data_IF_132228267009
#
_entry.id   IF_132228267009
#
_cell.length_a   1.000
_cell.length_b   1.000
_cell.length_c   1.000
_cell.angle_alpha   90.00
_cell.angle_beta   90.00
_cell.angle_gamma   90.00
#
_symmetry.space_group_name_H-M   'P 1'
#
loop_
_entity.id
_entity.type
_entity.pdbx_description
1 polymer ?
#
# COMPACT_ATOMS: atom_id res chain seq x y z
N UNK A 1 52.81 -57.93 22.39
CA UNK A 1 53.24 -58.78 21.41
C UNK A 1 53.98 -60.09 21.75
N UNK A 2 53.34 -61.64 22.59
CA UNK A 2 54.30 -62.44 22.51
C UNK A 2 54.43 -63.47 21.75
N UNK A 3 56.45 -63.78 20.91
CA UNK A 3 56.37 -64.09 20.24
C UNK A 3 55.84 -65.59 20.56
N UNK A 4 56.13 -66.48 18.95
CA UNK A 4 55.75 -68.01 19.23
C UNK A 4 56.79 -68.66 19.90
N UNK A 5 58.27 -67.98 19.71
CA UNK A 5 59.14 -69.03 20.02
C UNK A 5 59.20 -68.83 21.86
N UNK A 6 58.60 -67.94 22.53
CA UNK A 6 58.43 -67.95 23.62
C UNK A 6 57.56 -68.66 24.27
N UNK A 7 57.11 -69.22 24.06
CA UNK A 7 55.70 -70.52 24.59
C UNK A 7 56.34 -71.58 24.89
N UNK A 8 57.31 -72.28 24.31
CA UNK A 8 57.73 -73.57 23.67
C UNK A 8 58.19 -74.64 24.95
N UNK A 9 58.64 -73.12 25.74
CA UNK A 9 59.74 -73.72 26.91
C UNK A 9 59.06 -73.51 28.52
N UNK A 10 58.13 -72.75 28.22
CA UNK A 10 57.34 -72.61 29.87
C UNK A 10 56.61 -73.46 30.06
N UNK A 11 56.23 -73.77 31.42
CA UNK A 11 55.51 -74.52 32.52
C UNK A 11 53.87 -74.29 31.74
N UNK A 12 53.12 -75.31 32.27
CA UNK A 12 51.53 -75.58 32.15
C UNK A 12 51.16 -73.78 32.73
N UNK A 13 51.73 -73.89 34.51
CA UNK A 13 51.20 -73.26 35.23
C UNK A 13 51.30 -71.58 34.63
N UNK A 14 51.96 -71.18 34.12
CA UNK A 14 52.75 -70.20 33.53
C UNK A 14 51.94 -69.52 32.27
N UNK A 15 51.49 -70.76 31.34
CA UNK A 15 50.71 -70.66 30.26
C UNK A 15 49.23 -70.07 30.37
N UNK A 16 48.40 -70.82 31.52
CA UNK A 16 46.99 -70.51 32.22
C UNK A 16 47.26 -69.07 33.17
N UNK A 17 48.51 -68.81 33.68
CA UNK A 17 48.37 -67.18 33.73
C UNK A 17 48.36 -66.38 33.04
N UNK A 18 49.19 -66.71 31.86
CA UNK A 18 48.73 -65.97 30.51
C UNK A 18 47.80 -65.95 30.38
N UNK A 19 46.88 -66.77 29.73
CA UNK A 19 45.85 -67.05 29.44
C UNK A 19 44.62 -66.17 30.20
N UNK A 20 44.44 -66.36 31.32
CA UNK A 20 43.98 -65.48 32.52
C UNK A 20 44.30 -63.97 32.71
N UNK A 21 45.28 -63.92 32.24
CA UNK A 21 45.55 -62.45 32.32
C UNK A 21 45.16 -61.66 30.73
N UNK A 22 44.94 -62.83 29.71
CA UNK A 22 44.42 -61.74 28.65
C UNK A 22 43.15 -62.35 28.51
N UNK A 23 42.23 -62.94 29.26
CA UNK A 23 41.06 -63.32 29.45
C UNK A 23 40.45 -61.73 30.10
N UNK A 24 40.98 -61.46 31.21
CA UNK A 24 40.64 -60.32 31.45
C UNK A 24 40.82 -59.24 31.55
N UNK A 25 42.00 -59.11 30.33
CA UNK A 25 42.19 -57.92 29.39
C UNK A 25 40.76 -57.72 28.10
N UNK A 26 40.66 -58.79 27.91
CA UNK A 26 39.62 -59.00 26.80
C UNK A 26 38.32 -58.56 27.66
N UNK A 27 37.73 -58.95 28.77
CA UNK A 27 36.18 -58.43 29.80
C UNK A 27 36.43 -57.11 30.07
N UNK A 28 37.46 -56.33 30.34
CA UNK A 28 37.39 -55.51 30.69
C UNK A 28 37.66 -54.52 29.64
N UNK A 29 38.18 -54.94 28.29
CA UNK A 29 38.05 -53.88 27.06
C UNK A 29 36.37 -53.40 26.71
N UNK A 30 36.48 -54.84 26.56
CA UNK A 30 34.45 -55.82 26.09
C UNK A 30 33.18 -54.80 27.08
N UNK A 31 33.91 -54.87 28.00
CA UNK A 31 33.01 -53.55 29.09
C UNK A 31 33.40 -52.26 29.07
N UNK A 32 34.52 -51.85 28.74
CA UNK A 32 34.55 -50.33 28.09
C UNK A 32 34.13 -50.12 27.23
N UNK A 33 33.81 -50.83 26.22
CA UNK A 33 33.18 -50.59 24.54
C UNK A 33 31.61 -50.70 25.13
N UNK A 34 31.36 -51.83 25.86
CA UNK A 34 29.77 -51.60 26.29
C UNK A 34 29.19 -50.53 26.98
N UNK A 35 29.96 -50.09 28.17
CA UNK A 35 29.44 -48.27 28.75
C UNK A 35 29.33 -47.46 27.94
N UNK A 36 30.43 -47.59 26.65
CA UNK A 36 30.96 -46.34 25.71
C UNK A 36 29.37 -46.09 24.88
N UNK A 37 29.59 -47.67 24.15
CA UNK A 37 28.22 -47.69 23.15
C UNK A 37 26.78 -47.96 23.81
N UNK A 38 26.73 -47.71 24.98
CA UNK A 38 25.62 -47.51 25.70
C UNK A 38 25.00 -46.06 26.07
N UNK A 39 26.02 -45.08 26.41
CA UNK A 39 25.99 -44.22 26.76
C UNK A 39 26.10 -42.97 24.95
N UNK A 40 26.56 -43.31 24.06
CA UNK A 40 26.44 -42.77 22.85
C UNK A 40 25.35 -43.34 22.21
N UNK A 41 24.43 -44.43 22.45
CA UNK A 41 23.11 -45.06 22.25
C UNK A 41 22.01 -44.26 22.77
N UNK A 42 22.26 -43.67 24.31
CA UNK A 42 21.64 -42.62 24.95
C UNK A 42 21.50 -41.48 24.35
N UNK A 43 22.90 -41.06 24.12
CA UNK A 43 22.88 -39.19 24.03
C UNK A 43 22.28 -38.97 22.35
N UNK A 44 22.32 -40.06 21.05
CA UNK A 44 22.03 -40.45 20.34
C UNK A 44 20.44 -40.04 20.42
N UNK A 45 19.72 -40.83 21.16
CA UNK A 45 18.14 -41.28 21.22
C UNK A 45 17.43 -39.53 21.92
N UNK A 46 18.38 -38.99 22.65
CA UNK A 46 17.96 -37.65 23.26
C UNK A 46 18.04 -36.77 22.28
N UNK A 47 19.25 -36.98 21.72
CA UNK A 47 19.24 -36.01 20.43
C UNK A 47 18.34 -36.01 19.38
N UNK A 48 17.81 -37.36 19.02
CA UNK A 48 17.01 -37.71 18.07
C UNK A 48 15.38 -37.18 18.56
N UNK A 49 14.69 -37.26 19.83
CA UNK A 49 13.58 -36.90 20.50
C UNK A 49 13.87 -35.14 20.46
N UNK A 50 15.17 -34.45 20.94
CA UNK A 50 14.86 -32.91 20.48
C UNK A 50 14.53 -32.88 19.13
N UNK A 51 15.21 -33.21 18.05
CA UNK A 51 15.17 -33.09 17.05
C UNK A 51 13.64 -33.50 16.27
N UNK A 52 12.80 -34.02 16.86
CA UNK A 52 11.45 -34.75 16.69
C UNK A 52 10.57 -33.28 17.29
N UNK A 53 10.97 -33.07 18.49
CA UNK A 53 10.29 -31.75 18.60
C UNK A 53 10.76 -30.77 18.34
N UNK A 54 11.48 -30.37 17.94
CA UNK A 54 11.98 -28.97 17.13
C UNK A 54 11.15 -28.70 15.40
N UNK A 55 11.37 -30.38 14.78
CA UNK A 55 10.37 -30.57 13.65
C UNK A 55 9.01 -30.38 13.89
N UNK A 56 8.36 -30.95 14.99
CA UNK A 56 6.71 -30.73 15.18
C UNK A 56 6.96 -29.37 15.49
N UNK A 57 7.25 -28.64 16.08
CA UNK A 57 6.96 -27.40 16.48
C UNK A 57 7.00 -26.28 14.90
N UNK A 58 8.48 -27.02 14.39
CA UNK A 58 8.06 -26.18 13.07
C UNK A 58 6.97 -26.14 12.47
N UNK A 59 6.39 -27.38 11.99
CA UNK A 59 5.31 -28.25 11.46
C UNK A 59 4.39 -27.18 11.68
N UNK A 60 3.69 -26.79 13.62
CA UNK A 60 2.70 -25.92 14.02
C UNK A 60 3.05 -25.03 13.58
N UNK A 61 3.98 -24.32 13.37
CA UNK A 61 4.30 -22.54 13.02
C UNK A 61 4.10 -21.93 11.37
N UNK A 62 4.40 -23.04 10.40
CA UNK A 62 3.93 -23.26 9.36
C UNK A 62 2.64 -23.44 8.87
N UNK A 63 1.88 -24.43 9.54
CA UNK A 63 0.15 -24.65 9.12
C UNK A 63 -0.24 -23.43 10.06
N UNK A 64 -0.19 -22.85 10.55
CA UNK A 64 -0.50 -21.16 11.10
C UNK A 64 -0.21 -20.31 10.53
N UNK A 65 1.11 -20.12 9.92
CA UNK A 65 1.46 -19.82 8.74
C UNK A 65 0.37 -19.22 7.66
N UNK A 66 0.06 -20.89 7.13
CA UNK A 66 -0.04 -21.35 5.76
C UNK A 66 -1.66 -20.28 5.80
N UNK A 67 -2.32 -20.85 6.73
CA UNK A 67 -3.78 -20.61 6.98
C UNK A 67 -3.73 -18.84 7.31
N UNK A 68 -2.49 -18.33 7.56
CA UNK A 68 -3.04 -16.54 7.98
C UNK A 68 -2.64 -16.48 6.23
N UNK A 69 -1.89 -16.94 5.29
CA UNK A 69 -1.60 -16.84 3.68
C UNK A 69 -2.94 -16.89 3.30
N UNK A 70 -4.01 -17.76 3.40
CA UNK A 70 -4.61 -18.25 2.62
C UNK A 70 -5.80 -17.32 3.12
N UNK A 71 -5.83 -16.78 4.08
CA UNK A 71 -7.20 -15.93 4.92
C UNK A 71 -6.39 -14.43 4.12
N UNK A 72 -5.68 -13.79 4.16
CA UNK A 72 -4.70 -13.03 3.80
C UNK A 72 -5.11 -12.85 1.80
N UNK A 73 -4.65 -14.16 0.94
CA UNK A 73 -5.07 -13.76 0.24
C UNK A 73 -6.99 -13.87 -0.08
N UNK A 74 -7.24 -14.12 0.46
CA UNK A 74 -8.89 -14.10 -0.02
C UNK A 74 -9.63 -12.58 0.22
N UNK A 75 -8.81 -11.95 1.64
CA UNK A 75 -9.39 -10.81 1.80
C UNK A 75 -8.76 -9.56 0.47
N UNK A 76 -7.90 -9.59 -0.35
CA UNK A 76 -6.95 -9.17 -1.40
C UNK A 76 -7.87 -9.32 -2.55
N UNK A 77 -8.32 -10.95 -2.60
CA UNK A 77 -9.56 -11.31 -3.77
C UNK A 77 -10.58 -10.16 -3.18
N UNK A 78 -11.27 -10.17 -2.43
CA UNK A 78 -12.86 -9.38 -1.91
C UNK A 78 -12.92 -7.75 -2.07
N UNK A 79 -10.89 -7.70 -2.03
CA UNK A 79 -10.84 -6.10 -2.23
C UNK A 79 -10.40 -5.78 -3.69
N UNK A 80 -10.05 -6.64 -4.43
CA UNK A 80 -9.97 -6.28 -5.60
C UNK A 80 -11.35 -6.11 -6.82
N UNK A 81 -12.40 -7.24 -6.36
CA UNK A 81 -13.69 -7.00 -6.57
C UNK A 81 -14.21 -5.51 -6.03
N UNK A 82 -14.23 -5.44 -5.07
CA UNK A 82 -14.58 -4.02 -4.55
C UNK A 82 -14.06 -2.66 -5.11
N UNK A 83 -12.76 -2.85 -5.33
CA UNK A 83 -12.22 -1.81 -6.20
C UNK A 83 -12.65 -1.63 -7.38
N UNK A 84 -12.91 -2.96 -8.43
CA UNK A 84 -13.23 -3.18 -9.83
C UNK A 84 -14.83 -2.35 -9.57
N UNK A 85 -15.71 -2.32 -9.04
CA UNK A 85 -16.88 -1.47 -8.67
C UNK A 85 -16.77 -0.41 -8.62
N UNK A 86 -16.31 0.61 -7.44
CA UNK A 86 -15.95 1.55 -7.50
C UNK A 86 -15.46 1.96 -8.55
N UNK A 87 -14.17 1.66 -9.27
CA UNK A 87 -13.97 2.60 -10.20
C UNK A 87 -15.30 2.97 -11.38
N UNK A 88 -15.93 1.67 -11.63
CA UNK A 88 -17.09 1.50 -12.82
C UNK A 88 -18.09 2.70 -12.45
N UNK A 89 -18.37 2.95 -10.67
CA UNK A 89 -19.22 3.67 -10.15
C UNK A 89 -18.68 5.49 -9.97
N UNK A 90 -17.20 4.85 -10.33
CA UNK A 90 -16.50 6.84 -10.20
C UNK A 90 -16.40 6.97 -11.62
N UNK A 91 -16.47 6.31 -12.63
CA UNK A 91 -16.12 6.79 -14.23
C UNK A 91 -18.00 7.43 -14.93
N UNK A 92 -19.03 6.51 -13.53
CA UNK A 92 -20.33 6.93 -13.80
C UNK A 92 -20.12 8.58 -13.44
N UNK A 93 -19.89 8.59 -12.00
CA UNK A 93 -19.82 10.12 -11.75
C UNK A 93 -19.15 11.10 -12.51
N UNK A 94 -17.96 10.81 -13.01
CA UNK A 94 -17.41 11.79 -13.77
C UNK A 94 -17.95 11.95 -15.11
N UNK A 95 -18.22 11.22 -15.50
CA UNK A 95 -19.63 11.63 -16.52
C UNK A 95 -20.88 11.98 -16.66
N UNK A 96 -21.59 12.11 -15.20
CA UNK A 96 -21.83 13.22 -14.59
C UNK A 96 -21.91 14.38 -14.89
N UNK A 97 -20.37 14.55 -13.74
CA UNK A 97 -20.06 15.38 -13.37
C UNK A 97 -19.98 16.74 -15.17
N UNK A 98 -19.37 15.85 -15.77
CA UNK A 98 -18.90 16.63 -17.32
C UNK A 98 -20.40 16.75 -17.87
N UNK A 99 -21.20 16.45 -17.67
CA UNK A 99 -22.27 16.66 -18.53
C UNK A 99 -23.42 17.71 -17.44
N UNK A 100 -22.96 18.03 -16.12
CA UNK A 100 -23.69 19.29 -15.43
C UNK A 100 -22.65 20.63 -15.99
N UNK A 101 -21.72 20.51 -15.87
CA UNK A 101 -20.50 21.63 -16.22
C UNK A 101 -20.57 21.75 -17.66
N UNK A 102 -21.27 20.73 -18.53
CA UNK A 102 -21.25 21.57 -19.89
C UNK A 102 -22.62 22.06 -19.99
N UNK A 103 -23.95 21.55 -19.04
CA UNK A 103 -25.25 22.20 -18.93
C UNK A 103 -24.81 23.94 -18.31
N UNK A 104 -24.63 23.90 -17.46
CA UNK A 104 -23.96 25.16 -16.60
C UNK A 104 -23.87 25.99 -17.29
N UNK A 105 -22.79 25.64 -18.21
CA UNK A 105 -21.69 26.76 -19.34
C UNK A 105 -22.91 27.30 -20.23
N UNK A 106 -23.58 25.92 -21.23
CA UNK A 106 -24.97 26.79 -21.77
C UNK A 106 -25.52 27.26 -21.13
N UNK A 107 -26.55 27.06 -19.44
CA UNK A 107 -26.87 27.95 -19.25
C UNK A 107 -26.30 29.46 -18.67
N UNK A 108 -25.32 29.33 -18.64
CA UNK A 108 -24.81 30.62 -17.90
C UNK A 108 -24.39 31.62 -19.56
N UNK A 109 -24.11 30.72 -20.89
CA UNK A 109 -23.72 32.02 -21.79
C UNK A 109 -25.44 32.42 -22.30
N UNK A 110 -26.36 31.05 -22.32
CA UNK A 110 -27.99 31.36 -22.77
C UNK A 110 -28.48 32.54 -21.52
N UNK A 111 -28.30 32.48 -20.24
CA UNK A 111 -28.65 33.83 -19.42
C UNK A 111 -27.88 35.09 -19.93
N UNK A 112 -26.65 35.25 -20.54
CA UNK A 112 -25.74 35.85 -20.84
C UNK A 112 -25.81 36.60 -22.13
N UNK A 113 -26.37 35.71 -22.90
CA UNK A 113 -26.97 35.95 -24.56
C UNK A 113 -27.17 37.47 -24.78
N UNK A 114 -28.09 38.06 -23.87
CA UNK A 114 -28.33 39.95 -24.47
C UNK A 114 -27.68 40.74 -23.37
N UNK A 115 -26.49 40.30 -22.65
CA UNK A 115 -25.57 41.19 -21.56
C UNK A 115 -24.60 41.77 -22.26
N UNK A 116 -24.05 43.05 -22.42
CA UNK A 116 -23.00 43.77 -23.04
C UNK A 116 -22.40 44.25 -21.94
N UNK A 117 -21.01 43.86 -22.04
CA UNK A 117 -19.83 43.94 -20.78
C UNK A 117 -18.78 45.79 -21.18
N UNK A 118 -19.71 46.61 -21.10
CA UNK A 118 -18.99 48.09 -20.82
C UNK A 118 -17.54 48.54 -19.90
N UNK A 119 -16.57 48.72 -21.11
CA UNK A 119 -14.96 48.90 -19.88
C UNK A 119 -14.72 49.62 -20.12
N UNK A 120 -14.36 50.19 -19.06
CA UNK A 120 -13.12 52.31 -18.77
C UNK A 120 -14.14 52.94 -18.73
N UNK A 121 -15.50 52.73 -18.13
CA UNK A 121 -16.10 53.79 -17.73
C UNK A 121 -15.73 54.17 -16.24
N UNK A 122 -15.19 55.87 -16.08
CA UNK A 122 -14.92 55.89 -14.92
C UNK A 122 -15.83 55.70 -13.66
N UNK A 123 -15.66 55.46 -12.58
CA UNK A 123 -16.13 55.15 -11.09
C UNK A 123 -16.98 56.79 -11.07
N UNK A 124 -18.09 56.54 -10.70
CA UNK A 124 -19.33 57.52 -10.46
C UNK A 124 -19.46 58.24 -11.53
N UNK A 125 -19.35 58.32 -12.53
CA UNK A 125 -19.87 58.62 -14.31
C UNK A 125 -21.35 58.60 -14.02
N UNK A 126 -21.72 57.27 -13.91
CA UNK A 126 -23.21 57.43 -13.65
C UNK A 126 -23.98 58.26 -12.32
N UNK A 127 -23.13 58.73 -11.41
CA UNK A 127 -23.58 59.78 -10.45
C UNK A 127 -24.49 61.02 -11.25
N UNK A 128 -25.82 60.73 -10.87
CA UNK A 128 -26.54 61.96 -11.70
C UNK A 128 -27.28 61.81 -12.58
N UNK A 129 -26.48 61.33 -13.88
CA UNK A 129 -27.53 60.91 -15.09
C UNK A 129 -27.86 59.05 -15.26
N UNK A 130 -26.93 58.46 -14.44
CA UNK A 130 -27.61 56.96 -14.05
C UNK A 130 -27.20 56.20 -15.29
N UNK A 131 -26.55 54.77 -15.29
CA UNK A 131 -26.13 54.11 -15.89
C UNK A 131 -26.78 54.30 -17.57
N UNK A 132 -28.22 54.33 -17.51
CA UNK A 132 -28.38 54.69 -18.76
C UNK A 132 -27.67 56.20 -19.66
N UNK A 133 -28.13 57.00 -18.91
CA UNK A 133 -27.33 58.43 -19.18
C UNK A 133 -26.45 58.14 -19.85
N UNK A 134 -25.39 57.27 -19.24
CA UNK A 134 -24.04 57.09 -19.63
C UNK A 134 -24.06 56.12 -21.04
N UNK A 135 -24.80 55.28 -21.16
CA UNK A 135 -25.04 54.37 -22.23
C UNK A 135 -25.50 55.13 -23.23
N UNK A 136 -26.78 56.28 -23.27
CA UNK A 136 -27.36 56.86 -24.71
C UNK A 136 -25.97 57.57 -24.86
N UNK A 137 -25.35 58.18 -24.08
CA UNK A 137 -23.89 59.64 -24.55
C UNK A 137 -23.01 58.27 -25.65
N UNK A 138 -22.71 57.38 -24.82
CA UNK A 138 -21.54 56.66 -25.25
C UNK A 138 -22.22 56.26 -27.21
N UNK A 139 -23.26 55.90 -26.95
CA UNK A 139 -24.31 55.44 -28.29
C UNK A 139 -24.10 56.52 -29.09
N UNK A 140 -24.67 58.19 -28.66
CA UNK A 140 -24.63 59.14 -29.27
C UNK A 140 -23.69 60.00 -30.11
N UNK A 141 -22.16 59.63 -29.21
CA UNK A 141 -20.68 59.71 -29.56
C UNK A 141 -19.85 58.78 -30.59
N UNK A 142 -20.27 57.52 -30.40
CA UNK A 142 -19.88 56.20 -30.99
C UNK A 142 -21.09 55.72 -32.31
N UNK A 143 -22.01 56.11 -32.08
CA UNK A 143 -22.60 55.18 -32.99
C UNK A 143 -24.59 55.98 -33.29
N UNK A 144 -24.02 57.15 -34.01
CA UNK A 144 -25.38 58.41 -34.06
C UNK A 144 -26.43 57.72 -34.87
N UNK A 145 -26.41 56.60 -35.69
CA UNK A 145 -27.25 56.36 -36.69
C UNK A 145 -28.47 54.47 -35.56
N UNK A 146 -27.95 54.53 -34.43
CA UNK A 146 -28.46 53.47 -33.82
C UNK A 146 -29.55 54.30 -32.41
N UNK A 147 -28.76 55.20 -32.37
CA UNK A 147 -29.44 56.29 -31.29
C UNK A 147 -30.81 56.89 -32.35
N UNK A 148 -31.28 56.88 -33.51
CA UNK A 148 -32.35 57.40 -34.29
C UNK A 148 -33.29 56.22 -34.67
N UNK A 149 -32.72 55.31 -34.81
CA UNK A 149 -33.54 54.26 -35.37
C UNK A 149 -33.81 53.39 -34.54
N UNK A 150 -33.04 53.45 -33.42
CA UNK A 150 -33.66 51.77 -32.47
C UNK A 150 -33.75 52.31 -31.12
N UNK A 151 -35.34 52.00 -30.10
CA UNK A 151 -35.06 52.40 -28.69
C UNK A 151 -34.64 50.90 -28.35
N UNK A 152 -33.22 51.32 -27.36
CA UNK A 152 -32.69 50.78 -26.26
C UNK A 152 -33.12 50.24 -25.13
N UNK A 153 -34.02 49.04 -24.70
CA UNK A 153 -34.47 48.58 -23.50
C UNK A 153 -33.64 48.08 -22.78
N UNK A 154 -33.25 48.49 -21.42
CA UNK A 154 -32.50 47.93 -20.47
C UNK A 154 -33.46 47.41 -19.32
N UNK A 155 -33.39 45.84 -19.27
CA UNK A 155 -33.67 45.40 -18.37
C UNK A 155 -32.70 45.44 -17.05
N UNK A 156 -31.75 45.25 -17.06
CA UNK A 156 -30.70 45.62 -15.91
C UNK A 156 -29.39 45.76 -15.84
N UNK A 157 -28.90 46.72 -14.80
CA UNK A 157 -27.95 47.67 -15.30
C UNK A 157 -26.73 47.30 -13.88
N UNK A 158 -25.75 47.27 -13.79
CA UNK A 158 -25.28 47.20 -12.67
C UNK A 158 -23.30 46.79 -12.95
N UNK A 159 -22.73 47.63 -12.02
CA UNK A 159 -21.17 48.03 -12.19
C UNK A 159 -21.16 46.07 -11.76
N UNK A 160 -20.28 45.71 -12.44
CA UNK A 160 -19.45 44.17 -12.01
C UNK A 160 -18.63 44.74 -10.43
N UNK A 161 -19.24 43.98 -9.54
CA UNK A 161 -18.99 44.04 -7.84
C UNK A 161 -17.25 44.11 -8.12
N UNK A 162 -16.42 44.49 -7.26
CA UNK A 162 -15.01 44.66 -6.91
C UNK A 162 -15.03 42.72 -6.78
N UNK A 163 -14.28 42.09 -7.17
CA UNK A 163 -13.50 40.99 -6.52
C UNK A 163 -12.90 41.38 -5.58
N UNK A 164 -13.00 41.50 -4.51
CA UNK A 164 -12.07 41.39 -3.05
C UNK A 164 -11.88 39.99 -2.95
N UNK A 165 -10.37 40.22 -3.69
CA UNK A 165 -9.43 39.15 -3.51
C UNK A 165 -8.79 38.89 -2.51
N UNK A 166 -9.70 38.00 -1.17
CA UNK A 166 -9.13 37.57 0.06
C UNK A 166 -7.63 37.24 0.46
N UNK A 167 -7.00 36.87 -1.10
CA UNK A 167 -5.56 36.94 -0.95
C UNK A 167 -4.31 38.15 -1.51
N UNK A 168 -5.25 39.24 -1.47
CA UNK A 168 -3.93 40.30 -1.74
C UNK A 168 -3.90 40.87 -0.65
N UNK A 169 -2.47 41.12 0.17
CA UNK A 169 -2.00 41.80 1.04
C UNK A 169 -2.38 43.01 1.74
N UNK A 170 -3.31 43.43 2.74
CA UNK A 170 -3.51 44.52 2.69
C UNK A 170 -2.14 45.63 3.22
N UNK A 171 -1.91 46.33 2.71
CA UNK A 171 -0.68 47.72 2.23
C UNK A 171 -1.18 48.30 3.37
#
# INVERSE_FOLDING_TARGET
KLRKTDISNRTEQELRTIIIKLMAGLEKRMEDIRETMTTNTMELKNSYDELTNVINEIHNKLQASNARIQEAERRISDLEDTIIEKEETERKRDKLIQEHERRVREFSDTIKRNNIHITGIPEEEERGKGAEGVLEQIIAENFPNLGREVDVEIQERQRTPHRCNLNRPSA
#
